data_IF_834557843382
#
_entry.id   IF_834557843382
#
_cell.length_a   1.000
_cell.length_b   1.000
_cell.length_c   1.000
_cell.angle_alpha   90.00
_cell.angle_beta   90.00
_cell.angle_gamma   90.00
#
_symmetry.space_group_name_H-M   'P 1'
#
loop_
_entity.id
_entity.type
_entity.pdbx_description
1 polymer ?
#
# COMPACT_ATOMS: atom_id res chain seq x y z
N UNK A 1 40.79 45.84 -22.80
CA UNK A 1 41.93 45.71 -23.98
C UNK A 1 42.15 44.68 -23.51
N UNK A 2 42.38 43.45 -24.10
CA UNK A 2 42.43 43.44 -25.67
C UNK A 2 40.85 42.14 -25.90
N UNK A 3 40.57 42.30 -27.05
CA UNK A 3 39.22 41.18 -27.95
C UNK A 3 40.11 40.30 -28.64
N UNK A 4 39.83 39.07 -28.41
CA UNK A 4 40.03 38.07 -29.48
C UNK A 4 38.82 37.18 -29.93
N UNK A 5 38.52 38.18 -31.44
CA UNK A 5 37.54 37.74 -32.17
C UNK A 5 38.65 36.16 -32.89
N UNK A 6 37.53 35.13 -32.72
CA UNK A 6 37.68 34.05 -34.02
C UNK A 6 36.11 34.22 -34.66
N UNK A 7 36.52 34.23 -36.07
CA UNK A 7 35.52 33.77 -36.79
C UNK A 7 35.69 32.19 -37.69
N UNK A 8 34.75 31.56 -38.39
CA UNK A 8 34.10 30.24 -38.63
C UNK A 8 34.89 29.55 -40.18
N UNK A 9 34.97 28.37 -39.95
CA UNK A 9 35.37 27.82 -40.84
C UNK A 9 34.64 26.94 -41.67
N UNK A 10 34.01 27.32 -42.64
CA UNK A 10 33.33 26.06 -43.38
C UNK A 10 34.10 25.22 -44.48
N UNK A 11 33.93 23.82 -44.51
CA UNK A 11 33.89 23.09 -45.73
C UNK A 11 33.05 21.89 -45.34
N UNK A 12 32.00 21.44 -46.71
CA UNK A 12 31.96 21.57 -47.65
C UNK A 12 31.79 20.54 -47.96
N UNK A 13 30.89 19.71 -48.85
CA UNK A 13 31.06 18.70 -49.54
C UNK A 13 30.82 17.14 -49.35
N UNK A 14 29.62 16.21 -49.54
CA UNK A 14 29.17 16.27 -51.07
C UNK A 14 28.01 15.20 -51.15
N UNK A 15 26.86 15.70 -51.62
CA UNK A 15 25.58 15.14 -52.09
C UNK A 15 25.79 13.84 -53.36
N UNK A 16 25.44 12.47 -52.74
CA UNK A 16 24.62 12.02 -54.09
C UNK A 16 23.43 11.12 -53.56
N UNK A 17 22.52 11.78 -54.24
CA UNK A 17 21.52 11.08 -54.94
C UNK A 17 21.75 10.08 -55.95
N UNK A 18 21.08 8.83 -55.85
CA UNK A 18 20.28 8.23 -56.84
C UNK A 18 19.75 7.67 -57.27
N UNK A 19 18.39 8.06 -57.72
CA UNK A 19 17.25 7.37 -58.05
C UNK A 19 17.32 6.36 -58.71
N UNK A 20 15.78 5.72 -58.60
CA UNK A 20 14.80 5.02 -59.13
C UNK A 20 15.46 3.63 -60.22
N UNK A 21 14.99 2.39 -60.35
CA UNK A 21 14.05 2.59 -61.16
C UNK A 21 12.72 1.13 -60.94
N UNK A 22 11.53 2.06 -61.27
CA UNK A 22 10.33 0.48 -61.29
C UNK A 22 10.14 -0.20 -62.68
N UNK A 23 9.92 -1.50 -62.90
CA UNK A 23 9.80 -2.34 -63.93
C UNK A 23 8.58 -2.85 -63.49
N UNK A 24 7.11 -1.96 -63.67
CA UNK A 24 6.26 -3.19 -64.25
C UNK A 24 6.31 -4.11 -65.57
N UNK A 25 5.44 -5.21 -65.32
CA UNK A 25 5.24 -6.01 -66.74
C UNK A 25 4.09 -7.12 -66.92
N UNK A 26 3.23 -6.78 -66.76
CA UNK A 26 1.83 -8.05 -67.22
C UNK A 26 1.70 -7.31 -68.98
N UNK A 27 1.39 -8.02 -69.86
CA UNK A 27 0.47 -9.66 -69.30
C UNK A 27 0.76 -10.35 -70.63
N UNK A 28 0.46 -11.43 -70.65
CA UNK A 28 0.15 -12.65 -71.50
C UNK A 28 -1.01 -13.47 -71.69
N UNK A 29 -2.06 -13.10 -72.46
CA UNK A 29 -3.33 -14.18 -72.56
C UNK A 29 -2.78 -15.16 -73.58
N UNK A 30 -3.04 -16.43 -73.74
CA UNK A 30 -3.09 -17.03 -74.34
C UNK A 30 -3.68 -18.29 -74.08
N UNK A 31 -5.51 -18.53 -74.36
CA UNK A 31 -5.97 -20.22 -74.88
C UNK A 31 -5.55 -20.85 -75.24
N UNK A 32 -5.88 -22.02 -74.87
CA UNK A 32 -5.89 -23.77 -75.96
C UNK A 32 -6.81 -24.86 -75.08
N UNK A 33 -7.43 -25.14 -75.54
CA UNK A 33 -8.51 -25.91 -75.34
C UNK A 33 -7.82 -27.64 -75.42
N UNK A 34 -8.48 -28.95 -75.10
CA UNK A 34 -8.76 -29.89 -75.33
C UNK A 34 -9.22 -30.75 -74.94
N UNK A 35 -10.11 -31.20 -75.02
CA UNK A 35 -11.20 -32.19 -74.50
C UNK A 35 -10.82 -33.62 -74.12
N UNK A 36 -10.51 -34.26 -73.24
CA UNK A 36 -10.66 -35.93 -73.24
C UNK A 36 -11.19 -35.92 -71.93
N UNK A 37 -12.54 -36.91 -71.91
CA UNK A 37 -13.69 -37.47 -71.29
C UNK A 37 -12.42 -39.38 -71.13
N UNK A 38 -12.84 -39.65 -70.04
CA UNK A 38 -12.93 -40.98 -69.41
C UNK A 38 -12.38 -41.41 -68.63
N UNK A 39 -13.34 -42.37 -67.55
CA UNK A 39 -13.03 -43.50 -66.79
C UNK A 39 -12.96 -43.21 -64.79
N UNK A 40 -14.17 -42.92 -65.11
CA UNK A 40 -14.73 -43.75 -63.11
C UNK A 40 -13.38 -44.46 -62.93
N UNK A 41 -12.63 -44.79 -61.71
CA UNK A 41 -12.31 -45.57 -60.94
C UNK A 41 -12.95 -45.16 -59.68
N UNK A 42 -13.53 -45.82 -58.86
CA UNK A 42 -13.95 -45.91 -57.68
C UNK A 42 -12.42 -45.91 -56.83
N UNK A 43 -11.46 -45.54 -56.35
CA UNK A 43 -10.92 -45.76 -54.94
C UNK A 43 -11.10 -45.09 -53.77
N UNK A 44 -12.19 -45.33 -52.73
CA UNK A 44 -12.19 -45.22 -51.85
C UNK A 44 -11.02 -44.72 -50.84
N UNK A 45 -10.85 -43.35 -50.61
CA UNK A 45 -9.56 -43.03 -49.88
C UNK A 45 -10.11 -42.50 -48.30
N UNK A 46 -9.97 -43.29 -47.15
CA UNK A 46 -10.39 -43.22 -45.75
C UNK A 46 -9.86 -41.39 -45.90
N UNK A 47 -10.53 -40.51 -45.38
CA UNK A 47 -10.74 -39.31 -44.75
C UNK A 47 -10.50 -39.51 -43.01
N UNK A 48 -9.07 -40.09 -42.51
CA UNK A 48 -8.98 -39.64 -41.65
C UNK A 48 -9.14 -38.19 -40.67
N UNK A 49 -10.49 -38.16 -40.08
CA UNK A 49 -10.41 -36.74 -39.69
C UNK A 49 -9.34 -36.79 -38.52
N UNK A 50 -8.15 -36.32 -38.10
CA UNK A 50 -7.56 -35.86 -37.04
C UNK A 50 -8.09 -34.78 -36.61
N UNK A 51 -9.10 -35.50 -35.43
CA UNK A 51 -9.31 -34.86 -34.28
C UNK A 51 -8.16 -34.35 -33.25
N UNK A 52 -7.85 -32.97 -33.50
CA UNK A 52 -7.20 -32.31 -32.45
C UNK A 52 -7.86 -32.45 -31.88
N UNK A 53 -8.13 -33.01 -30.73
CA UNK A 53 -8.52 -33.04 -29.75
C UNK A 53 -7.50 -32.07 -28.75
N UNK A 54 -8.34 -30.30 -28.78
CA UNK A 54 -7.39 -29.28 -27.95
C UNK A 54 -7.99 -29.17 -26.24
N UNK A 55 -7.12 -30.76 -26.10
CA UNK A 55 -7.28 -30.62 -24.53
C UNK A 55 -7.31 -29.29 -23.59
N UNK A 56 -8.09 -28.57 -23.01
CA UNK A 56 -7.48 -27.55 -22.35
C UNK A 56 -6.37 -27.46 -21.80
N UNK A 57 -5.40 -27.14 -21.59
CA UNK A 57 -4.31 -27.05 -21.29
C UNK A 57 -4.75 -26.58 -19.28
N UNK A 58 -3.91 -27.94 -18.33
CA UNK A 58 -4.48 -27.79 -17.51
C UNK A 58 -3.38 -26.64 -16.25
N UNK A 59 -2.84 -25.97 -17.14
CA UNK A 59 -1.86 -24.81 -17.03
C UNK A 59 -2.45 -23.49 -16.53
N UNK A 60 -3.71 -23.47 -17.46
CA UNK A 60 -4.62 -22.27 -16.81
C UNK A 60 -5.33 -22.42 -15.77
N UNK A 61 -5.96 -24.08 -15.02
CA UNK A 61 -6.24 -23.99 -13.53
C UNK A 61 -5.59 -23.94 -12.52
N UNK A 62 -4.53 -24.54 -12.73
CA UNK A 62 -3.00 -24.18 -11.70
C UNK A 62 -2.29 -22.54 -11.44
N UNK A 63 -2.89 -21.57 -12.05
CA UNK A 63 -2.85 -20.33 -11.54
C UNK A 63 -3.86 -19.60 -11.11
N UNK A 64 -4.98 -19.63 -10.76
CA UNK A 64 -6.25 -19.64 -10.64
C UNK A 64 -6.16 -19.49 -8.92
N UNK A 65 -6.01 -20.50 -8.00
CA UNK A 65 -5.65 -20.76 -6.48
C UNK A 65 -4.87 -19.40 -6.36
N UNK A 66 -4.09 -18.88 -7.22
CA UNK A 66 -2.87 -18.02 -6.40
C UNK A 66 -3.73 -16.61 -6.96
N UNK A 67 -3.97 -16.28 -7.98
CA UNK A 67 -4.62 -15.18 -8.31
C UNK A 67 -5.82 -14.80 -7.10
N UNK A 68 -6.49 -15.88 -6.81
CA UNK A 68 -7.92 -15.54 -5.57
C UNK A 68 -7.40 -15.24 -4.53
N UNK A 69 -6.02 -15.39 -3.78
CA UNK A 69 -5.05 -14.50 -2.77
C UNK A 69 -5.33 -12.85 -3.07
N UNK A 70 -5.28 -12.37 -4.43
CA UNK A 70 -4.84 -10.85 -3.90
C UNK A 70 -6.01 -10.38 -4.57
N UNK A 71 -6.18 -8.94 -3.87
CA UNK A 71 -7.14 -8.46 -3.59
C UNK A 71 -7.77 -7.52 -5.02
N UNK A 72 -6.61 -7.10 -6.03
CA UNK A 72 -6.20 -6.92 -7.16
C UNK A 72 -5.03 -7.23 -7.76
N UNK A 73 -5.15 -7.04 -9.03
CA UNK A 73 -3.77 -7.63 -10.02
C UNK A 73 -3.53 -6.71 -10.74
N UNK A 74 -4.01 -5.51 -10.90
CA UNK A 74 -3.95 -4.34 -11.84
C UNK A 74 -3.90 -3.26 -11.45
N UNK A 75 -3.23 -2.38 -10.94
CA UNK A 75 -3.24 -0.51 -10.72
C UNK A 75 -2.54 0.01 -11.99
N UNK A 76 -2.94 1.37 -11.92
CA UNK A 76 -2.74 2.77 -12.93
C UNK A 76 -2.51 3.51 -11.97
N UNK A 77 -1.19 4.43 -12.12
CA UNK A 77 -0.58 5.42 -11.35
C UNK A 77 -1.53 6.73 -11.79
N UNK A 78 -2.37 6.14 -12.77
CA UNK A 78 -2.34 8.05 -13.62
C UNK A 78 -1.53 8.77 -14.58
N UNK A 79 -1.35 10.13 -14.29
CA UNK A 79 -0.64 10.99 -14.44
C UNK A 79 0.30 11.61 -13.44
N UNK A 80 1.08 10.98 -12.53
CA UNK A 80 2.27 11.48 -12.32
C UNK A 80 3.55 12.31 -12.10
N UNK A 81 4.18 13.03 -11.74
CA UNK A 81 4.84 13.69 -11.94
C UNK A 81 6.06 12.89 -11.27
N UNK A 82 7.08 13.74 -12.31
CA UNK A 82 8.69 13.48 -12.72
C UNK A 82 9.30 13.25 -11.63
N UNK A 83 9.85 12.35 -10.61
CA UNK A 83 10.38 11.94 -9.30
C UNK A 83 9.90 12.27 -8.39
N UNK A 84 8.49 11.81 -8.26
CA UNK A 84 7.45 11.74 -7.27
C UNK A 84 7.88 10.47 -6.62
N UNK A 85 7.80 10.20 -5.32
CA UNK A 85 7.59 8.94 -5.02
C UNK A 85 6.25 8.34 -5.39
N UNK A 86 6.64 7.02 -5.88
CA UNK A 86 5.30 6.65 -6.83
C UNK A 86 4.98 4.91 -6.32
N UNK A 87 4.51 4.28 -5.89
CA UNK A 87 4.18 3.43 -5.42
C UNK A 87 2.96 2.60 -4.79
N UNK A 88 2.79 1.57 -5.38
CA UNK A 88 1.45 0.37 -5.02
C UNK A 88 1.79 -0.83 -4.19
N UNK A 89 0.46 -1.19 -3.07
CA UNK A 89 1.05 -2.59 -2.88
C UNK A 89 -0.42 -2.95 -3.06
N UNK A 90 0.18 -4.12 -3.69
CA UNK A 90 -0.73 -5.64 -4.15
C UNK A 90 -0.65 -6.34 -2.90
N UNK A 91 -2.08 -6.22 -2.34
CA UNK A 91 -2.26 -7.00 -1.13
C UNK A 91 -2.74 -8.36 -1.18
N UNK A 92 -2.16 -9.27 -0.71
CA UNK A 92 -3.03 -10.77 -1.26
C UNK A 92 -2.59 -11.65 0.56
N UNK A 93 -3.14 -12.59 0.55
CA UNK A 93 -3.92 -13.33 1.91
C UNK A 93 -3.98 -14.41 1.57
N UNK A 94 -3.05 -14.89 2.65
CA UNK A 94 -2.94 -16.86 2.60
C UNK A 94 -4.67 -17.11 2.75
N UNK A 95 -5.22 -17.19 2.36
CA UNK A 95 -6.93 -17.98 2.29
C UNK A 95 -7.36 -19.47 2.56
N UNK A 96 -5.85 -20.57 2.29
CA UNK A 96 -5.46 -21.53 2.30
C UNK A 96 -5.16 -22.20 3.70
N UNK A 97 -5.26 -23.43 4.14
CA UNK A 97 -5.23 -24.04 5.17
C UNK A 97 -3.16 -24.16 5.32
N UNK A 98 -2.80 -24.77 4.25
CA UNK A 98 -1.20 -25.07 3.80
C UNK A 98 -0.45 -23.61 3.76
N UNK A 99 0.73 -23.63 4.46
CA UNK A 99 1.38 -22.80 4.40
C UNK A 99 1.99 -22.13 3.19
N UNK A 100 1.91 -20.84 3.11
CA UNK A 100 2.44 -19.90 1.73
C UNK A 100 4.23 -19.72 1.50
N UNK A 101 4.29 -19.94 0.75
CA UNK A 101 5.88 -19.34 0.34
C UNK A 101 6.07 -18.90 -1.13
N UNK A 102 6.54 -17.56 -1.22
CA UNK A 102 6.89 -16.87 -1.96
C UNK A 102 7.90 -16.70 -2.38
N UNK A 103 8.38 -17.45 -3.66
CA UNK A 103 9.99 -17.69 -4.33
C UNK A 103 10.89 -16.14 -4.24
N UNK A 104 9.58 -15.22 -5.27
CA UNK A 104 9.83 -14.00 -5.39
C UNK A 104 9.38 -13.22 -6.54
N UNK A 105 9.71 -11.99 -6.82
CA UNK A 105 9.13 -11.43 -7.62
C UNK A 105 10.05 -10.72 -9.20
N UNK A 106 9.77 -10.89 -10.22
CA UNK A 106 10.39 -10.43 -11.55
C UNK A 106 9.35 -9.60 -12.20
N UNK A 107 10.30 -8.54 -12.52
CA UNK A 107 9.16 -7.65 -14.01
C UNK A 107 9.41 -7.78 -15.24
N UNK A 108 8.72 -7.20 -16.17
CA UNK A 108 9.13 -6.91 -17.28
C UNK A 108 9.62 -5.68 -17.75
N UNK A 109 9.55 -4.60 -17.03
CA UNK A 109 10.82 -3.66 -17.62
C UNK A 109 11.51 -2.85 -16.42
N UNK A 110 12.79 -1.93 -16.33
CA UNK A 110 13.21 -1.60 -15.05
C UNK A 110 12.42 -0.09 -14.74
N UNK A 111 11.28 0.05 -15.63
CA UNK A 111 10.25 1.05 -15.38
C UNK A 111 9.68 0.92 -13.38
N UNK A 112 9.28 -0.20 -13.61
CA UNK A 112 8.98 -0.60 -12.03
C UNK A 112 9.81 -1.91 -11.47
N UNK A 113 10.20 -1.12 -10.08
CA UNK A 113 10.42 -2.49 -8.82
C UNK A 113 9.96 -2.72 -8.23
N UNK A 114 9.88 -3.93 -8.05
CA UNK A 114 9.24 -4.78 -7.37
C UNK A 114 9.59 -5.68 -6.11
N UNK A 115 9.15 -5.29 -4.74
CA UNK A 115 9.51 -6.08 -3.66
C UNK A 115 8.33 -6.71 -3.06
N UNK A 116 9.17 -7.69 -2.25
CA UNK A 116 8.08 -8.34 -1.49
C UNK A 116 8.03 -8.35 -0.11
N UNK A 117 7.36 -8.03 0.56
CA UNK A 117 7.42 -7.22 2.26
C UNK A 117 7.43 -9.20 3.15
N UNK A 118 7.06 -9.77 2.64
CA UNK A 118 6.87 -11.24 3.57
C UNK A 118 6.64 -12.13 2.13
N UNK A 119 7.62 -13.66 2.76
CA UNK A 119 8.03 -14.32 1.74
C UNK A 119 7.11 -15.74 2.40
N UNK A 120 6.74 -15.91 3.75
CA UNK A 120 6.38 -17.24 3.87
C UNK A 120 5.22 -16.51 5.03
N UNK A 121 3.90 -17.07 4.49
CA UNK A 121 3.09 -16.94 4.98
C UNK A 121 1.82 -18.34 5.94
N UNK A 122 1.81 -18.30 7.10
CA UNK A 122 0.73 -18.94 7.59
C UNK A 122 -0.59 -18.81 6.90
N UNK A 123 -1.20 -19.72 7.39
CA UNK A 123 -2.90 -19.37 7.24
C UNK A 123 -3.59 -17.79 7.80
N UNK A 124 -4.48 -17.32 6.94
CA UNK A 124 -5.05 -15.88 7.04
C UNK A 124 -4.14 -15.08 7.04
N UNK A 125 -2.66 -14.87 7.12
CA UNK A 125 -1.99 -14.05 7.05
C UNK A 125 -1.79 -13.49 5.95
N UNK A 126 -1.18 -11.90 6.12
CA UNK A 126 -1.46 -11.03 4.47
C UNK A 126 0.17 -10.78 4.56
N UNK A 127 0.28 -10.79 3.27
CA UNK A 127 1.69 -10.06 2.34
C UNK A 127 1.05 -9.03 1.60
N UNK A 128 2.74 -8.22 0.91
CA UNK A 128 2.17 -6.77 -0.18
C UNK A 128 3.45 -7.54 -0.97
N UNK A 129 3.17 -7.32 -2.36
CA UNK A 129 4.03 -6.67 -3.59
C UNK A 129 3.75 -5.84 -3.68
N UNK A 130 4.94 -4.76 -3.33
CA UNK A 130 5.16 -3.35 -3.25
C UNK A 130 5.52 -3.42 -4.45
N UNK A 131 4.85 -2.50 -5.62
CA UNK A 131 5.35 -2.18 -7.32
C UNK A 131 6.20 -0.62 -7.12
N UNK A 132 7.26 -0.03 -7.58
CA UNK A 132 8.00 1.17 -6.84
C UNK A 132 7.81 2.10 -8.35
N UNK A 133 7.03 2.31 -8.79
CA UNK A 133 7.43 2.93 -9.95
C UNK A 133 8.41 4.26 -10.56
N UNK A 134 9.68 4.03 -11.51
CA UNK A 134 10.54 4.52 -11.53
C UNK A 134 10.21 6.14 -12.30
N UNK A 135 9.78 7.07 -11.36
CA UNK A 135 9.50 8.30 -11.87
C UNK A 135 10.91 9.32 -12.02
N UNK A 136 11.89 8.82 -11.82
CA UNK A 136 13.06 9.79 -12.40
C UNK A 136 13.62 9.75 -13.21
N UNK A 137 13.93 8.13 -13.78
CA UNK A 137 14.18 8.18 -15.00
C UNK A 137 13.83 8.03 -16.22
N UNK A 138 12.50 7.53 -15.71
CA UNK A 138 11.45 6.94 -17.32
C UNK A 138 10.24 8.86 -17.26
N UNK A 139 10.31 9.07 -18.35
CA UNK A 139 9.12 9.93 -18.41
C UNK A 139 7.94 9.45 -20.09
N UNK A 140 6.95 9.96 -19.80
CA UNK A 140 5.45 9.54 -20.66
C UNK A 140 4.86 8.11 -20.29
N UNK A 141 4.63 7.59 -21.11
CA UNK A 141 3.37 6.66 -20.51
C UNK A 141 4.67 5.22 -20.51
N UNK A 142 4.16 4.14 -19.06
CA UNK A 142 5.10 3.04 -18.92
C UNK A 142 3.86 2.84 -18.60
N UNK A 143 4.70 1.29 -18.77
CA UNK A 143 3.73 -0.12 -17.87
C UNK A 143 4.87 -1.18 -17.47
N UNK A 144 4.50 -2.07 -16.36
CA UNK A 144 5.36 -2.92 -16.48
C UNK A 144 4.06 -4.54 -16.01
N UNK A 145 4.38 -5.65 -16.39
CA UNK A 145 3.83 -6.85 -15.64
C UNK A 145 4.86 -7.09 -14.54
N UNK A 146 4.61 -7.14 -13.38
CA UNK A 146 5.65 -8.16 -12.44
C UNK A 146 4.78 -9.54 -11.89
N UNK A 147 5.41 -10.49 -12.21
CA UNK A 147 5.43 -12.18 -12.06
C UNK A 147 5.73 -12.69 -10.41
N UNK A 148 4.41 -12.83 -9.57
CA UNK A 148 4.58 -13.28 -8.72
C UNK A 148 4.84 -14.95 -8.73
N UNK A 149 6.24 -15.39 -8.45
CA UNK A 149 6.24 -17.11 -7.90
C UNK A 149 6.10 -17.41 -6.96
N UNK A 150 5.25 -18.30 -6.64
CA UNK A 150 4.94 -18.96 -5.43
C UNK A 150 5.34 -20.80 -5.66
N UNK A 151 6.17 -21.49 -4.87
CA UNK A 151 6.30 -22.73 -4.95
C UNK A 151 5.72 -23.49 -3.87
N UNK A 152 4.92 -22.88 -2.94
CA UNK A 152 4.18 -23.74 -1.61
C UNK A 152 2.49 -23.00 -1.48
N UNK A 153 1.90 -24.00 -1.70
CA UNK A 153 1.56 -25.26 -1.09
C UNK A 153 1.93 -26.07 -2.86
N UNK A 154 1.47 -25.40 -3.98
CA UNK A 154 1.87 -25.68 -5.24
C UNK A 154 2.50 -24.77 -6.13
N UNK A 155 3.02 -25.05 -7.48
CA UNK A 155 4.29 -23.85 -8.07
C UNK A 155 2.44 -23.21 -8.55
N UNK A 156 3.00 -21.82 -8.90
CA UNK A 156 1.81 -20.83 -9.86
C UNK A 156 2.73 -19.70 -9.86
N UNK A 157 2.39 -18.97 -10.92
CA UNK A 157 2.90 -17.73 -11.10
C UNK A 157 1.73 -16.68 -11.18
N UNK A 158 1.73 -15.59 -10.48
CA UNK A 158 0.20 -14.29 -10.62
C UNK A 158 1.06 -13.38 -11.47
N UNK A 159 0.39 -12.96 -12.55
CA UNK A 159 0.98 -11.54 -12.91
C UNK A 159 -0.08 -10.50 -12.81
N UNK A 160 0.86 -9.56 -11.24
CA UNK A 160 0.16 -7.93 -11.75
C UNK A 160 0.62 -7.09 -12.45
N UNK A 161 -0.56 -6.08 -12.73
CA UNK A 161 -0.35 -4.81 -13.91
C UNK A 161 0.14 -3.90 -13.28
N UNK A 162 1.14 -2.50 -14.06
CA UNK A 162 0.77 -1.45 -13.17
C UNK A 162 1.13 -0.42 -14.48
N UNK A 163 0.29 0.30 -14.91
CA UNK A 163 1.10 1.22 -15.64
C UNK A 163 0.91 2.59 -15.24
N UNK A 164 1.14 3.81 -16.18
CA UNK A 164 1.02 4.91 -15.50
C UNK A 164 1.74 6.45 -16.21
N UNK A 165 1.53 7.47 -16.34
CA UNK A 165 2.10 8.75 -17.40
C UNK A 165 2.63 9.49 -16.64
N UNK A 166 4.35 9.51 -16.46
CA UNK A 166 5.27 10.68 -16.07
C UNK A 166 5.76 11.81 -16.96
N UNK A 167 5.32 13.09 -15.97
CA UNK A 167 5.34 14.21 -16.53
C UNK A 167 6.54 14.60 -16.42
N UNK A 168 7.13 15.13 -17.02
CA UNK A 168 8.70 15.96 -16.71
C UNK A 168 8.73 17.61 -16.92
N UNK A 169 7.28 18.39 -17.20
CA UNK A 169 7.16 19.51 -16.35
C UNK A 169 6.51 19.91 -15.38
N UNK A 170 5.82 18.89 -14.40
CA UNK A 170 5.95 18.95 -12.87
C UNK A 170 6.71 18.68 -12.42
N UNK A 171 7.40 18.86 -10.91
CA UNK A 171 8.31 18.37 -9.83
C UNK A 171 7.82 18.59 -8.66
N UNK A 172 8.24 17.88 -7.97
CA UNK A 172 7.93 18.09 -6.67
C UNK A 172 9.64 18.02 -5.76
N UNK A 173 9.40 19.46 -4.66
CA UNK A 173 10.54 19.51 -4.04
C UNK A 173 9.98 19.48 -2.51
N UNK A 174 10.68 18.82 -1.57
CA UNK A 174 10.71 17.50 -2.02
C UNK A 174 9.92 16.55 -2.67
N UNK A 175 10.04 15.59 -2.90
CA UNK A 175 9.36 14.09 -4.19
C UNK A 175 7.89 13.87 -3.52
N UNK A 176 7.99 14.11 -2.05
CA UNK A 176 6.55 13.50 -1.38
C UNK A 176 6.50 14.20 -0.11
N UNK A 177 5.83 14.15 0.90
CA UNK A 177 5.55 14.83 1.85
C UNK A 177 6.04 13.54 2.93
N UNK A 178 6.99 13.78 3.71
CA UNK A 178 7.85 13.32 5.17
C UNK A 178 7.38 13.65 6.18
N UNK A 179 6.58 13.26 6.73
CA UNK A 179 5.87 14.07 8.36
C UNK A 179 7.07 13.43 9.28
N UNK A 180 7.99 12.13 9.00
CA UNK A 180 8.65 11.93 10.07
C UNK A 180 8.28 10.96 11.04
N UNK A 181 8.75 11.64 12.08
CA UNK A 181 7.94 10.06 13.58
C UNK A 181 7.60 11.98 14.34
N UNK A 182 6.83 12.08 14.06
CA UNK A 182 5.77 12.99 15.21
C UNK A 182 5.08 12.54 16.40
N UNK A 183 5.21 12.86 17.22
CA UNK A 183 4.59 12.89 19.04
C UNK A 183 3.39 13.03 19.09
N UNK A 184 2.61 11.66 19.66
CA UNK A 184 1.11 11.92 19.70
C UNK A 184 0.39 12.89 20.42
N UNK A 185 -0.04 14.10 19.52
CA UNK A 185 -1.31 15.06 20.00
C UNK A 185 -0.66 16.49 19.83
N UNK A 186 0.48 16.42 19.24
CA UNK A 186 1.07 17.41 18.22
C UNK A 186 0.99 17.93 17.06
N UNK A 187 1.04 17.14 16.34
CA UNK A 187 0.73 17.49 15.06
C UNK A 187 2.11 17.31 14.74
N UNK A 188 2.20 17.83 13.06
CA UNK A 188 3.43 18.22 12.04
C UNK A 188 2.39 19.10 10.85
N UNK A 189 3.76 19.81 10.27
CA UNK A 189 3.52 20.41 9.21
C UNK A 189 4.87 20.50 8.52
N UNK A 190 4.65 20.49 7.30
CA UNK A 190 5.78 20.27 6.23
C UNK A 190 5.32 21.07 4.49
N UNK A 191 6.07 21.88 4.07
CA UNK A 191 5.91 22.04 2.65
C UNK A 191 6.40 21.82 1.78
N UNK A 192 5.79 21.87 0.74
CA UNK A 192 6.46 20.94 -0.78
C UNK A 192 6.35 22.57 -1.87
N UNK A 193 7.37 22.69 -2.20
CA UNK A 193 7.22 23.30 -3.58
C UNK A 193 7.37 22.41 -4.87
N UNK A 194 5.97 22.82 -5.97
CA UNK A 194 5.48 22.08 -6.62
C UNK A 194 5.97 23.32 -7.91
N UNK A 195 6.68 22.64 -8.70
CA UNK A 195 7.01 23.57 -10.22
C UNK A 195 6.51 23.00 -11.15
N UNK A 196 6.00 23.64 -11.73
CA UNK A 196 5.53 23.57 -13.55
C UNK A 196 6.13 24.20 -14.59
N UNK A 197 7.11 23.61 -15.28
CA UNK A 197 7.80 24.57 -16.63
C UNK A 197 6.88 24.55 -18.13
N UNK A 198 6.48 25.14 -18.08
CA UNK A 198 5.74 25.49 -19.81
C UNK A 198 5.18 27.09 -20.02
N UNK A 199 5.01 27.20 -21.17
CA UNK A 199 4.75 28.12 -21.68
C UNK A 199 3.45 28.66 -21.72
N UNK A 200 2.23 28.03 -21.09
CA UNK A 200 0.72 27.52 -21.24
C UNK A 200 0.78 28.23 -19.11
N UNK A 201 -0.50 28.81 -19.99
CA UNK A 201 -0.72 29.28 -17.81
C UNK A 201 -1.24 28.14 -17.31
N UNK A 202 -0.42 27.62 -16.32
CA UNK A 202 -0.87 26.05 -15.83
C UNK A 202 -1.10 26.83 -14.18
N UNK A 203 -2.18 26.24 -13.25
CA UNK A 203 -2.48 26.54 -12.24
C UNK A 203 -3.33 25.14 -11.26
N UNK A 204 -3.01 25.25 -10.29
CA UNK A 204 -3.66 24.23 -9.40
C UNK A 204 -4.89 25.36 -8.84
N UNK A 205 -6.12 24.27 -9.09
CA UNK A 205 -7.60 24.78 -8.59
C UNK A 205 -7.47 24.33 -7.79
N UNK A 206 -7.43 23.11 -7.15
CA UNK A 206 -7.83 22.78 -5.74
C UNK A 206 -6.76 21.64 -5.18
N UNK A 207 -6.29 21.52 -4.09
CA UNK A 207 -5.81 20.22 -3.66
C UNK A 207 -6.48 19.49 -2.24
N UNK A 208 -6.92 17.97 -2.87
CA UNK A 208 -7.94 17.04 -2.33
C UNK A 208 -7.10 15.93 -1.66
N UNK A 209 -7.69 15.86 -0.02
CA UNK A 209 -7.11 14.60 0.51
C UNK A 209 -8.47 13.74 0.70
N UNK A 210 -8.15 12.41 0.61
CA UNK A 210 -9.63 11.25 1.49
C UNK A 210 -8.91 10.87 2.57
N UNK A 211 -7.72 11.60 3.53
CA UNK A 211 -7.07 11.34 4.89
C UNK A 211 -8.16 12.79 5.45
N UNK A 212 -8.81 12.38 6.71
CA UNK A 212 -9.68 13.76 7.30
C UNK A 212 -8.24 14.11 8.38
N UNK A 213 -7.42 13.48 8.85
CA UNK A 213 -6.18 13.84 9.32
C UNK A 213 -5.21 15.28 8.53
N UNK A 214 -5.43 15.40 7.51
CA UNK A 214 -4.55 16.13 6.56
C UNK A 214 -5.33 17.36 6.60
N UNK A 215 -4.60 18.65 7.17
CA UNK A 215 -5.07 20.31 6.31
C UNK A 215 -4.10 20.39 5.21
N UNK A 216 -4.86 20.90 4.32
CA UNK A 216 -3.95 21.58 3.33
C UNK A 216 -4.09 23.08 2.54
N UNK A 217 -3.10 23.69 2.79
CA UNK A 217 -3.04 24.90 2.05
C UNK A 217 -2.18 25.28 1.00
N UNK A 218 -2.44 26.00 -0.04
CA UNK A 218 -2.03 26.39 -1.12
C UNK A 218 -1.36 27.90 -1.19
N UNK A 219 -0.22 27.86 -1.66
CA UNK A 219 0.47 29.57 -1.63
C UNK A 219 -0.23 29.96 -2.74
N UNK A 220 -0.01 31.44 -2.60
CA UNK A 220 -0.70 32.05 -4.23
C UNK A 220 0.99 31.82 -5.14
N UNK A 221 0.52 31.55 -6.51
CA UNK A 221 1.70 31.11 -7.57
C UNK A 221 2.62 31.84 -7.61
N UNK A 222 3.83 31.72 -7.36
CA UNK A 222 5.13 32.73 -8.42
C UNK A 222 5.41 32.25 -9.68
N UNK A 223 4.85 33.25 -10.54
CA UNK A 223 4.89 33.29 -11.75
C UNK A 223 6.70 33.90 -12.79
N UNK A 224 7.34 33.39 -13.20
CA UNK A 224 8.52 33.05 -14.06
C UNK A 224 8.70 33.17 -15.78
N UNK A 225 9.39 33.63 -16.46
CA UNK A 225 9.10 33.67 -18.08
C UNK A 225 8.44 32.63 -18.64
N UNK A 226 8.42 31.25 -18.27
CA UNK A 226 8.28 29.90 -18.62
C UNK A 226 8.24 28.83 -17.26
N UNK A 227 7.65 28.96 -16.29
CA UNK A 227 7.22 28.84 -14.70
C UNK A 227 6.33 29.07 -14.27
N UNK A 228 6.08 28.32 -13.34
CA UNK A 228 4.70 28.68 -12.27
C UNK A 228 5.18 27.52 -10.86
N UNK A 229 4.99 28.49 -9.95
CA UNK A 229 5.76 27.25 -8.43
C UNK A 229 4.38 27.79 -7.80
N UNK A 230 4.07 26.46 -6.91
CA UNK A 230 3.50 26.85 -5.80
C UNK A 230 4.50 26.52 -4.66
N UNK A 231 3.99 26.86 -3.11
CA UNK A 231 4.41 25.85 -1.96
C UNK A 231 2.85 25.82 -1.19
N UNK A 232 2.99 24.29 -1.43
CA UNK A 232 2.17 23.31 -0.70
C UNK A 232 2.17 23.21 0.55
N UNK A 233 1.73 23.26 1.92
CA UNK A 233 1.99 22.88 3.05
C UNK A 233 0.92 21.90 3.70
N UNK A 234 1.15 21.23 3.86
CA UNK A 234 0.12 20.23 4.40
C UNK A 234 0.71 19.96 6.06
N UNK A 235 0.01 19.63 6.84
CA UNK A 235 -0.88 19.97 8.32
C UNK A 235 -0.98 18.71 8.74
N UNK A 236 -0.10 17.86 9.55
CA UNK A 236 -0.77 16.50 10.69
C UNK A 236 -2.02 16.80 11.86
N UNK A 237 -3.27 16.68 11.53
CA UNK A 237 -3.81 17.40 12.85
C UNK A 237 -3.10 16.54 13.90
N UNK A 238 -3.21 17.55 15.50
CA UNK A 238 -3.02 16.78 16.72
C UNK A 238 -3.78 15.88 16.65
N UNK A 239 -5.01 15.66 16.91
CA UNK A 239 -6.20 14.20 17.15
C UNK A 239 -5.74 13.20 16.33
N UNK A 240 -5.23 13.36 15.29
CA UNK A 240 -4.60 11.73 14.96
C UNK A 240 -4.50 10.46 15.75
N UNK A 241 -4.54 9.65 15.34
CA UNK A 241 -4.72 8.43 16.42
C UNK A 241 -3.08 8.30 16.40
N UNK A 242 -2.30 7.41 16.80
CA UNK A 242 -1.18 6.51 17.29
C UNK A 242 -1.09 5.15 16.01
N UNK A 243 0.58 5.42 15.06
CA UNK A 243 0.55 4.59 14.24
C UNK A 243 0.77 5.05 13.17
N UNK A 244 0.99 4.20 11.89
CA UNK A 244 1.49 4.65 10.56
C UNK A 244 0.08 5.62 10.04
N UNK A 245 0.61 6.81 9.32
CA UNK A 245 0.09 7.80 8.72
C UNK A 245 0.60 7.76 7.62
N UNK A 246 -0.17 7.48 6.71
CA UNK A 246 -0.10 7.90 5.02
C UNK A 246 -1.81 8.45 4.04
N UNK A 247 -1.18 8.80 3.54
CA UNK A 247 -2.07 9.57 2.24
C UNK A 247 -2.01 10.01 0.89
N UNK A 248 -3.22 10.13 0.18
CA UNK A 248 -2.43 10.97 -1.27
C UNK A 248 -3.08 12.09 -1.22
N UNK A 249 -2.63 13.23 -1.74
CA UNK A 249 -3.19 14.45 -2.04
C UNK A 249 -3.09 14.49 -3.43
N UNK A 250 -4.31 14.84 -3.96
CA UNK A 250 -4.47 15.05 -5.60
C UNK A 250 -4.42 16.39 -5.56
N UNK A 251 -3.52 17.02 -6.63
CA UNK A 251 -3.42 18.39 -6.91
C UNK A 251 -4.88 18.54 -8.38
N UNK A 252 -5.28 18.96 -8.39
CA UNK A 252 -6.22 19.45 -9.52
C UNK A 252 -6.03 20.61 -10.26
N UNK A 253 -5.86 20.60 -11.21
CA UNK A 253 -4.98 21.35 -12.27
C UNK A 253 -6.13 21.63 -13.52
N UNK A 254 -5.59 22.64 -13.96
CA UNK A 254 -6.28 23.42 -15.32
C UNK A 254 -5.91 22.72 -16.35
N UNK A 255 -4.76 21.62 -16.45
CA UNK A 255 -4.30 20.92 -17.70
C UNK A 255 -5.06 19.39 -17.93
N UNK A 256 -6.38 20.12 -19.06
CA UNK A 256 -6.98 18.61 -19.46
C UNK A 256 -5.93 17.30 -19.65
N UNK A 257 -5.07 17.01 -19.81
CA UNK A 257 -4.00 15.91 -19.97
C UNK A 257 -3.69 15.79 -18.61
N UNK A 258 -3.32 16.43 -17.61
CA UNK A 258 -3.29 15.93 -16.13
C UNK A 258 -4.05 16.43 -15.23
N UNK A 259 -5.40 16.41 -15.13
CA UNK A 259 -6.34 16.73 -14.56
C UNK A 259 -6.20 16.53 -13.02
N UNK A 260 -5.41 15.16 -12.52
CA UNK A 260 -4.79 15.20 -11.26
C UNK A 260 -3.43 14.75 -11.85
N UNK A 261 -3.15 15.16 -10.24
CA UNK A 261 -1.52 14.81 -10.34
C UNK A 261 -1.16 14.55 -8.94
N UNK A 262 -0.87 12.94 -8.18
CA UNK A 262 -1.15 12.48 -6.98
C UNK A 262 0.48 12.92 -6.35
N UNK A 263 0.25 13.45 -4.82
CA UNK A 263 1.28 13.49 -4.29
C UNK A 263 1.36 12.94 -3.13
N UNK A 264 2.27 11.65 -2.31
CA UNK A 264 2.33 10.88 -1.65
C UNK A 264 2.53 11.88 -0.20
N UNK A 265 1.76 11.74 1.03
CA UNK A 265 1.84 11.52 2.44
C UNK A 265 2.88 10.54 3.60
N UNK A 266 3.44 10.45 3.79
CA UNK A 266 3.79 9.93 4.88
C UNK A 266 4.38 9.87 6.39
N UNK A 267 3.99 9.54 7.22
CA UNK A 267 4.62 9.41 8.46
C UNK A 267 4.34 8.32 9.71
N UNK A 268 4.98 8.81 10.43
CA UNK A 268 4.73 7.86 11.80
C UNK A 268 4.22 8.99 13.08
N UNK A 269 2.90 8.56 13.36
CA UNK A 269 2.57 9.17 15.11
C UNK A 269 2.93 7.81 16.30
N UNK A 270 4.16 8.91 17.22
CA UNK A 270 4.23 7.65 17.99
C UNK A 270 3.78 8.15 19.45
N UNK A 271 3.67 7.35 20.13
CA UNK A 271 3.09 7.74 21.52
C UNK A 271 4.15 7.72 22.35
N UNK A 272 4.33 8.64 23.24
CA UNK A 272 5.35 8.70 24.05
C UNK A 272 5.58 7.94 25.04
N UNK A 273 4.36 7.17 25.37
CA UNK A 273 4.07 6.12 26.52
C UNK A 273 3.36 4.85 25.77
N UNK A 274 3.78 4.00 25.54
CA UNK A 274 3.20 2.54 25.79
C UNK A 274 2.99 1.76 26.70
N UNK A 275 1.55 0.88 26.64
CA UNK A 275 1.65 -0.32 27.44
C UNK A 275 1.64 -1.35 26.54
N UNK A 276 1.84 -2.59 27.47
CA UNK A 276 2.12 -3.89 26.88
C UNK A 276 1.57 -5.37 28.14
N UNK A 277 0.27 -6.05 27.77
CA UNK A 277 -0.54 -6.09 26.50
C UNK A 277 -1.46 -4.96 26.31
N UNK A 278 -1.83 -4.31 24.95
CA UNK A 278 -3.45 -3.75 25.18
C UNK A 278 -4.62 -4.01 25.52
N UNK A 279 -4.52 -5.81 25.57
CA UNK A 279 -5.74 -6.46 26.01
C UNK A 279 -5.16 -7.08 27.12
N UNK A 280 -5.65 -7.30 28.52
CA UNK A 280 -4.95 -8.49 29.31
C UNK A 280 -6.01 -8.73 29.77
N UNK A 281 -6.11 -10.55 28.76
CA UNK A 281 -7.43 -11.11 29.50
C UNK A 281 -6.94 -11.77 30.65
N UNK A 282 -7.82 -11.74 31.44
CA UNK A 282 -7.47 -12.40 32.74
C UNK A 282 -8.21 -14.12 32.64
N UNK A 283 -8.98 -14.65 31.91
CA UNK A 283 -9.37 -15.73 31.74
C UNK A 283 -10.37 -15.74 32.50
N UNK A 284 -11.11 -17.41 32.77
CA UNK A 284 -12.52 -17.60 33.80
C UNK A 284 -11.89 -17.33 35.37
N UNK A 285 -12.66 -16.22 36.09
CA UNK A 285 -12.23 -16.33 37.60
C UNK A 285 -13.57 -16.69 38.39
N UNK A 286 -13.39 -17.20 39.60
CA UNK A 286 -14.89 -17.52 40.28
C UNK A 286 -15.39 -16.14 41.24
N UNK A 287 -16.52 -16.33 41.49
CA UNK A 287 -17.32 -14.89 42.08
C UNK A 287 -16.48 -14.88 43.61
N UNK A 288 -16.07 -13.60 43.66
CA UNK A 288 -15.30 -13.42 45.36
C UNK A 288 -13.82 -13.34 45.13
N UNK A 289 -13.35 -14.29 44.19
CA UNK A 289 -12.05 -14.50 43.69
C UNK A 289 -10.85 -13.02 43.23
N UNK A 290 -9.78 -12.97 43.36
CA UNK A 290 -9.02 -12.08 42.69
C UNK A 290 -8.11 -12.53 41.40
N UNK A 291 -7.67 -12.19 40.75
CA UNK A 291 -6.57 -12.53 40.11
C UNK A 291 -5.79 -11.33 39.33
N UNK A 292 -4.63 -11.46 39.62
CA UNK A 292 -3.28 -10.19 39.60
C UNK A 292 -2.26 -10.80 37.95
N UNK A 293 -2.56 -9.88 36.96
CA UNK A 293 -1.59 -9.92 36.03
C UNK A 293 -1.02 -8.77 35.83
N UNK A 294 0.07 -8.93 34.90
CA UNK A 294 1.22 -7.57 35.06
C UNK A 294 1.17 -7.32 33.61
N UNK A 295 1.39 -5.82 33.86
CA UNK A 295 1.21 -5.33 32.44
C UNK A 295 2.82 -4.30 32.36
N UNK A 296 3.80 -3.88 31.24
CA UNK A 296 4.27 -3.05 31.28
C UNK A 296 4.13 -2.07 30.28
N UNK A 297 5.11 -0.71 31.17
CA UNK A 297 4.60 0.65 30.71
C UNK A 297 6.22 0.93 30.54
N UNK A 298 6.01 1.73 28.92
CA UNK A 298 7.38 1.77 28.58
C UNK A 298 7.38 3.29 27.76
N UNK A 299 8.79 4.04 28.28
CA UNK A 299 8.55 5.31 27.18
C UNK A 299 10.04 5.24 27.13
N UNK A 300 10.03 6.08 26.06
CA UNK A 300 11.45 6.47 25.50
C UNK A 300 12.95 7.25 26.26
N UNK A 301 11.99 7.73 27.61
CA UNK A 301 12.80 9.23 28.51
C UNK A 301 12.36 8.42 30.15
N UNK A 302 12.99 8.34 30.72
CA UNK A 302 12.97 7.54 32.38
C UNK A 302 11.13 8.58 32.50
N UNK A 303 10.14 8.36 33.43
CA UNK A 303 9.09 8.86 33.41
C UNK A 303 8.28 8.08 34.94
N UNK A 304 7.79 8.89 35.75
CA UNK A 304 6.49 8.33 36.52
C UNK A 304 5.48 7.78 36.55
N UNK A 305 4.67 6.96 37.11
CA UNK A 305 3.36 6.57 36.69
C UNK A 305 2.71 6.57 38.01
N UNK A 306 2.08 8.45 37.35
CA UNK A 306 1.42 9.60 38.75
C UNK A 306 -0.18 8.86 39.10
N UNK A 307 -0.46 8.26 38.06
CA UNK A 307 -2.04 7.75 38.66
C UNK A 307 -2.45 6.25 37.49
N UNK A 308 -3.36 5.42 37.84
CA UNK A 308 -4.04 4.31 37.76
C UNK A 308 -5.68 4.68 37.99
N UNK A 309 -6.45 4.55 36.73
CA UNK A 309 -7.97 5.07 37.44
C UNK A 309 -8.54 3.77 36.49
N UNK A 310 -9.77 3.17 37.06
CA UNK A 310 -10.41 2.45 36.19
C UNK A 310 -12.21 3.14 36.50
N UNK A 311 -13.23 2.63 36.04
CA UNK A 311 -14.45 3.22 35.99
C UNK A 311 -14.98 2.68 37.27
N UNK A 312 -15.02 1.73 37.60
CA UNK A 312 -16.18 0.93 39.05
C UNK A 312 -14.68 -0.05 39.94
N UNK A 313 -13.69 1.00 40.56
CA UNK A 313 -13.03 0.12 41.07
C UNK A 313 -12.69 -1.29 41.41
N UNK A 314 -13.11 -2.57 40.43
CA UNK A 314 -12.97 -4.32 40.04
C UNK A 314 -10.85 -3.74 39.85
N UNK A 315 -10.42 -2.92 39.46
CA UNK A 315 -9.26 -2.69 39.15
C UNK A 315 -8.16 -2.21 40.10
N UNK A 316 -7.67 -2.97 40.69
CA UNK A 316 -7.06 -1.93 41.19
C UNK A 316 -5.00 -1.80 41.27
N UNK A 317 -4.32 -1.14 41.21
CA UNK A 317 -2.80 -1.42 40.26
C UNK A 317 -2.27 -0.27 41.48
N UNK A 318 -0.65 -0.06 41.78
CA UNK A 318 -0.54 0.78 42.34
C UNK A 318 0.70 1.55 41.82
N UNK A 319 0.50 2.69 41.90
CA UNK A 319 1.50 3.66 40.66
C UNK A 319 2.66 3.84 41.32
N UNK A 320 4.00 3.82 40.44
CA UNK A 320 5.16 3.86 40.26
C UNK A 320 5.49 5.26 39.89
N UNK A 321 6.01 5.52 41.45
CA UNK A 321 6.74 7.37 41.88
C UNK A 321 8.15 7.17 41.23
N UNK A 322 8.96 5.91 41.14
CA UNK A 322 10.14 5.99 41.01
C UNK A 322 10.32 6.30 39.16
N UNK A 323 11.25 6.91 38.80
CA UNK A 323 11.36 7.84 37.10
C UNK A 323 12.27 6.70 37.09
N UNK A 324 11.64 5.60 36.02
CA UNK A 324 12.17 4.80 35.19
C UNK A 324 11.59 4.34 33.72
N UNK A 325 13.19 3.82 32.87
CA UNK A 325 12.05 3.89 31.15
C UNK A 325 10.84 2.75 31.41
N UNK A 326 11.27 1.78 32.01
CA UNK A 326 10.24 0.93 31.83
C UNK A 326 9.70 0.61 33.69
N UNK A 327 8.18 0.69 33.57
CA UNK A 327 7.85 -0.09 34.81
C UNK A 327 6.37 -1.15 34.60
N UNK A 328 6.83 -1.89 35.76
CA UNK A 328 6.41 -3.60 35.65
C UNK A 328 5.04 -3.24 36.37
N UNK A 329 4.01 -2.90 36.24
CA UNK A 329 2.47 -2.67 36.76
C UNK A 329 1.94 -3.51 37.13
N UNK A 330 1.53 -4.41 38.36
CA UNK A 330 0.95 -5.67 38.77
C UNK A 330 -0.65 -5.03 38.97
N UNK A 331 -1.41 -5.33 37.60
CA UNK A 331 -3.06 -5.00 38.23
C UNK A 331 -4.19 -6.17 38.42
N UNK A 332 -4.46 -6.36 39.95
CA UNK A 332 -5.34 -7.01 40.12
C UNK A 332 -7.25 -6.66 40.32
N UNK A 333 -7.63 -7.80 39.63
CA UNK A 333 -8.95 -7.61 39.54
C UNK A 333 -9.63 -8.72 40.48
N UNK A 334 -10.61 -7.84 40.71
CA UNK A 334 -11.45 -8.55 42.05
C UNK A 334 -12.98 -8.91 41.82
N UNK A 335 -13.43 -9.95 41.37
CA UNK A 335 -14.94 -10.10 40.69
C UNK A 335 -15.88 -9.97 41.89
N UNK A 336 -15.67 -9.78 43.14
CA UNK A 336 -16.90 -9.73 43.78
C UNK A 336 -18.23 -10.42 43.49
N UNK A 337 -19.14 -9.87 43.53
CA UNK A 337 -20.57 -10.33 43.25
C UNK A 337 -20.78 -10.35 41.80
N UNK A 338 -19.56 -9.86 40.66
CA UNK A 338 -19.71 -9.92 38.98
C UNK A 338 -20.43 -11.43 38.77
N UNK A 339 -20.76 -11.33 37.94
CA UNK A 339 -21.05 -12.59 37.13
C UNK A 339 -20.76 -12.21 35.44
N UNK A 340 -20.62 -13.17 34.39
CA UNK A 340 -20.36 -13.16 33.12
C UNK A 340 -19.13 -12.91 32.42
N UNK A 341 -19.38 -12.03 31.10
CA UNK A 341 -18.75 -11.67 31.09
C UNK A 341 -18.11 -10.02 31.37
N UNK A 342 -16.92 -9.62 31.60
CA UNK A 342 -16.38 -8.19 32.10
C UNK A 342 -15.21 -7.72 31.47
N UNK A 343 -15.56 -6.39 30.43
CA UNK A 343 -14.73 -5.86 30.26
C UNK A 343 -14.60 -4.20 30.65
N UNK A 344 -13.23 -3.87 31.18
CA UNK A 344 -12.88 -2.32 31.76
C UNK A 344 -11.73 -2.04 30.84
N UNK A 345 -11.70 -0.75 31.10
CA UNK A 345 -10.69 -0.03 30.21
C UNK A 345 -9.86 0.50 31.50
N UNK A 346 -8.45 0.32 31.59
CA UNK A 346 -7.55 0.63 33.28
C UNK A 346 -6.59 1.88 32.07
N UNK A 347 -6.91 3.46 32.58
CA UNK A 347 -5.91 4.53 32.28
C UNK A 347 -4.54 4.64 32.97
N UNK A 348 -3.79 4.64 32.29
CA UNK A 348 -2.44 4.62 32.97
C UNK A 348 -1.86 6.44 32.70
N UNK A 349 -1.62 7.18 34.03
CA UNK A 349 -1.37 8.72 33.97
C UNK A 349 -0.22 8.76 34.00
N UNK A 350 0.68 9.62 33.13
CA UNK A 350 2.60 9.51 33.76
C UNK A 350 2.64 11.27 34.19
N UNK A 351 4.01 11.53 34.07
CA UNK A 351 4.33 12.75 34.29
C UNK A 351 4.42 13.43 33.27
N UNK A 352 5.18 12.61 31.89
CA UNK A 352 5.47 12.89 30.23
C UNK A 352 4.19 13.66 29.81
N UNK A 353 3.32 14.37 30.02
CA UNK A 353 1.82 15.57 29.58
C UNK A 353 0.64 14.52 29.46
N UNK A 354 -0.19 15.40 29.10
CA UNK A 354 -1.38 14.91 28.83
C UNK A 354 -1.30 14.12 26.94
N UNK A 355 -0.67 14.03 26.26
CA UNK A 355 -0.56 14.13 24.89
C UNK A 355 -1.21 12.22 24.48
N UNK A 356 -1.06 11.36 25.35
CA UNK A 356 -1.86 10.60 25.26
C UNK A 356 -1.95 9.46 26.58
N UNK A 357 -3.20 9.63 27.23
CA UNK A 357 -3.14 8.74 28.50
C UNK A 357 -3.27 6.63 27.93
N UNK A 358 -1.97 5.71 28.16
CA UNK A 358 -1.87 4.88 27.91
C UNK A 358 -3.17 3.97 28.54
N UNK A 359 -4.04 3.23 27.35
CA UNK A 359 -5.10 2.25 28.25
C UNK A 359 -4.82 1.26 27.99
N UNK A 360 -5.37 0.16 28.95
CA UNK A 360 -5.50 -0.99 28.36
C UNK A 360 -6.88 -1.84 28.91
N UNK A 361 -7.06 -2.58 28.35
CA UNK A 361 -8.70 -3.14 28.25
C UNK A 361 -8.52 -4.61 28.69
N UNK A 362 -8.97 -4.69 29.76
CA UNK A 362 -8.97 -5.88 30.22
C UNK A 362 -10.12 -6.69 30.23
N UNK A 363 -10.33 -7.77 30.40
CA UNK A 363 -10.89 -8.80 29.87
C UNK A 363 -11.21 -9.95 30.86
N UNK A 364 -12.50 -10.42 31.64
CA UNK A 364 -12.26 -11.33 32.45
C UNK A 364 -13.90 -11.94 32.28
N UNK A 365 -14.05 -13.29 32.18
CA UNK A 365 -15.30 -14.38 32.63
C UNK A 365 -15.30 -14.38 34.06
N UNK A 366 -16.40 -13.87 34.60
CA UNK A 366 -16.38 -14.50 35.79
C UNK A 366 -17.58 -15.61 36.21
N UNK A 367 -17.34 -16.69 36.45
CA UNK A 367 -18.23 -17.86 36.54
C UNK A 367 -19.83 -17.86 37.19
N UNK A 368 -20.55 -17.94 36.96
CA UNK A 368 -21.80 -17.89 37.44
C UNK A 368 -21.82 -18.63 39.06
N UNK A 369 -22.69 -18.22 40.06
CA UNK A 369 -22.32 -18.86 41.33
C UNK A 369 -23.57 -20.36 41.25
N UNK A 370 -23.13 -21.59 41.06
CA UNK A 370 -23.48 -22.77 40.97
C UNK A 370 -24.83 -22.92 41.94
N UNK A 371 -25.92 -22.62 41.10
CA UNK A 371 -27.46 -22.22 41.63
C UNK A 371 -27.32 -23.27 42.47
N UNK A 372 -27.96 -23.10 43.75
CA UNK A 372 -28.45 -24.35 44.66
C UNK A 372 -29.78 -24.97 43.55
N UNK A 373 -29.32 -26.53 43.70
CA UNK A 373 -30.50 -27.11 42.64
C UNK A 373 -31.61 -27.29 43.91
N UNK A 374 -32.63 -26.36 43.87
CA UNK A 374 -33.52 -26.98 45.26
C UNK A 374 -34.67 -28.61 44.71
N UNK A 375 -33.95 -29.26 45.85
CA UNK A 375 -34.36 -30.44 46.18
C UNK A 375 -35.99 -29.87 46.40
N UNK A 376 -36.67 -30.47 44.70
CA UNK A 376 -38.29 -30.66 44.89
C UNK A 376 -38.72 -31.83 46.07
N UNK A 377 -38.56 -31.49 47.12
CA UNK A 377 -39.46 -32.68 48.48
C UNK A 377 -40.62 -32.65 47.08
N UNK A 378 -40.61 -34.16 47.03
CA UNK A 378 -41.77 -35.09 46.47
C UNK A 378 -42.64 -35.17 47.91
N UNK A 379 -43.61 -34.51 48.03
CA UNK A 379 -45.00 -35.08 48.98
C UNK A 379 -45.49 -35.51 48.57
N UNK A 380 -45.98 -37.21 49.40
CA UNK A 380 -46.52 -38.50 48.89
C UNK A 380 -48.25 -37.99 48.97
#
# INVERSE_FOLDING_TARGET
MPSVRFSPSAAGFRTAAMAAMATLVTPGVARMFSTGSVTLRKTLLAAGALAVVLAPSDAAFAQEWATKMFSSTSHNFGTVAKGSKTEYRFVFRNIYKEPLHVVGVRTSCGCTSPEVTVRDLKTHETGEVVAKFNTRTFLGQHGATLTVTFDKPYFAEVQLRVAGNIRGDVTFDPPFVDLGNVDLGKGAERSVRVTHVGSTPWEIKDVRSANANFEVSLSKPTHGPSQSAYDLTVRLKPEAAAGYVNGQLILVTNDPRAAQIPMDVEGRIVAEVTVSPQLLALGTVQPGASVTKNIVVRANRPFCVTGVSCSDGCLTCEPKTTAATVHILPVTFAAGTMSGKVERQLKITTDLGEGAVPTVTVQATVEQPAGVVGQSASIK
#
